data_IF_639481138799
#
_entry.id   IF_639481138799
#
_cell.length_a   1.000
_cell.length_b   1.000
_cell.length_c   1.000
_cell.angle_alpha   90.00
_cell.angle_beta   90.00
_cell.angle_gamma   90.00
#
_symmetry.space_group_name_H-M   'P 1'
#
loop_
_entity.id
_entity.type
_entity.pdbx_description
1 polymer ?
#
# COMPACT_ATOMS: atom_id res chain seq x y z
N UNK A 1 13.19 -13.00 -3.27
CA UNK A 1 12.57 -12.23 -2.25
C UNK A 1 11.05 -12.50 -2.44
N UNK A 2 10.35 -12.60 -1.43
CA UNK A 2 9.28 -12.04 -1.23
C UNK A 2 8.34 -11.41 -1.20
N UNK A 3 7.85 -10.95 -2.56
CA UNK A 3 7.58 -9.46 -2.96
C UNK A 3 6.05 -9.34 -2.38
N UNK A 4 5.37 -10.10 -2.14
CA UNK A 4 3.74 -10.14 -1.10
C UNK A 4 4.12 -10.20 -0.01
N UNK A 5 5.15 -10.34 0.90
CA UNK A 5 5.45 -10.39 2.40
C UNK A 5 6.14 -8.98 2.23
N UNK A 6 6.99 -8.56 0.91
CA UNK A 6 7.97 -6.90 1.69
C UNK A 6 6.94 -6.02 1.22
N UNK A 7 5.65 -5.99 0.55
CA UNK A 7 4.55 -5.26 0.31
C UNK A 7 3.70 -4.96 1.32
N UNK A 8 3.46 -6.14 1.60
CA UNK A 8 2.42 -6.10 3.18
C UNK A 8 3.39 -5.94 4.29
N UNK A 9 4.68 -5.88 4.98
CA UNK A 9 5.05 -4.78 5.48
C UNK A 9 5.18 -3.22 5.37
N UNK A 10 5.20 -3.07 4.00
CA UNK A 10 5.40 -1.37 4.14
C UNK A 10 4.25 -1.03 4.12
N UNK A 11 2.88 -1.88 3.52
CA UNK A 11 1.05 -1.17 4.03
C UNK A 11 1.00 -1.38 5.69
N UNK A 12 1.51 -2.54 5.78
CA UNK A 12 1.17 -2.25 7.92
C UNK A 12 1.99 -1.13 8.66
N UNK A 13 3.29 -0.30 7.77
CA UNK A 13 4.05 0.23 8.41
C UNK A 13 3.45 1.79 8.10
N UNK A 14 2.42 1.70 6.55
CA UNK A 14 1.36 2.83 6.60
C UNK A 14 0.85 3.20 7.23
N UNK A 15 -0.07 2.09 7.20
CA UNK A 15 -1.57 1.96 8.40
C UNK A 15 -2.16 3.13 8.75
N UNK A 16 -2.65 3.74 7.77
CA UNK A 16 -3.45 5.07 7.72
C UNK A 16 -4.10 5.53 8.26
N UNK A 17 -5.46 4.23 8.69
CA UNK A 17 -6.10 3.99 9.79
C UNK A 17 -5.44 3.61 11.03
N UNK A 18 -4.28 3.45 11.12
CA UNK A 18 -4.12 2.98 12.71
C UNK A 18 -4.63 1.81 13.03
N UNK A 19 -4.87 0.53 12.18
CA UNK A 19 -5.48 -1.00 12.43
C UNK A 19 -4.07 -1.67 13.54
N UNK A 20 -4.75 -2.13 14.53
CA UNK A 20 -3.82 -2.91 15.52
C UNK A 20 -4.42 -4.33 15.95
N UNK A 21 -3.14 -4.97 16.41
CA UNK A 21 -2.96 -6.29 16.87
C UNK A 21 -3.57 -7.18 15.50
N UNK A 22 -3.86 -8.48 15.73
CA UNK A 22 -3.91 -9.45 14.38
C UNK A 22 -4.98 -9.13 13.51
N UNK A 23 -5.62 -7.84 13.42
CA UNK A 23 -6.38 -7.51 12.56
C UNK A 23 -5.38 -6.62 11.41
N UNK A 24 -4.62 -6.02 11.98
CA UNK A 24 -3.09 -5.12 10.98
C UNK A 24 -2.79 -6.58 10.25
N UNK A 25 -3.00 -7.52 10.63
CA UNK A 25 -1.91 -8.64 9.64
C UNK A 25 -3.20 -8.90 8.05
N UNK A 26 -4.10 -8.69 8.62
CA UNK A 26 -5.09 -8.87 7.30
C UNK A 26 -5.59 -8.12 5.81
N UNK A 27 -5.44 -6.96 7.13
CA UNK A 27 -6.15 -5.80 6.44
C UNK A 27 -5.98 -5.11 5.13
N UNK A 28 -4.51 -4.85 4.89
CA UNK A 28 -4.22 -4.37 3.68
C UNK A 28 -3.54 -5.24 2.82
N UNK A 29 -3.85 -6.85 2.97
CA UNK A 29 -3.47 -8.07 2.28
C UNK A 29 -4.18 -7.92 0.57
N UNK A 30 -5.67 -7.67 0.88
CA UNK A 30 -6.08 -7.99 -0.21
C UNK A 30 -6.01 -6.28 -1.30
N UNK A 31 -4.94 -6.30 -1.17
CA UNK A 31 -4.51 -5.01 -2.07
C UNK A 31 -3.22 -5.32 -2.92
N UNK A 32 -2.34 -6.42 -2.35
CA UNK A 32 -1.09 -6.70 -2.77
C UNK A 32 -0.84 -7.25 -4.00
N UNK A 33 -1.94 -8.31 -4.52
CA UNK A 33 -1.57 -8.47 -5.85
C UNK A 33 -2.06 -7.41 -6.99
N UNK A 34 -2.73 -6.14 -6.64
CA UNK A 34 -3.33 -5.20 -7.53
C UNK A 34 -2.12 -4.22 -7.79
N UNK A 35 -1.35 -3.93 -6.55
CA UNK A 35 0.06 -3.52 -6.33
C UNK A 35 1.31 -4.10 -6.82
N UNK A 36 1.21 -5.26 -6.74
CA UNK A 36 2.33 -5.87 -7.76
C UNK A 36 2.13 -6.26 -9.23
N UNK A 37 0.45 -6.13 -9.60
CA UNK A 37 0.11 -5.95 -11.06
C UNK A 37 0.09 -4.74 -11.91
N UNK A 38 0.06 -3.49 -11.14
CA UNK A 38 0.40 -2.32 -11.43
C UNK A 38 1.75 -2.12 -11.51
N UNK A 39 2.46 -2.89 -10.71
CA UNK A 39 4.03 -2.09 -11.08
C UNK A 39 4.84 -3.28 -12.28
N UNK A 40 3.89 -4.58 -12.38
CA UNK A 40 4.62 -5.15 -13.32
C UNK A 40 3.85 -4.48 -14.82
N UNK A 41 3.29 -3.94 -14.55
CA UNK A 41 2.36 -3.32 -16.22
C UNK A 41 2.54 -1.61 -16.21
N UNK A 42 3.92 -1.04 -15.12
CA UNK A 42 4.25 0.03 -14.94
C UNK A 42 3.75 1.20 -15.23
N UNK A 43 1.92 1.09 -14.80
CA UNK A 43 1.21 1.63 -13.92
C UNK A 43 1.12 2.63 -12.93
N UNK A 44 0.60 3.70 -12.83
CA UNK A 44 1.05 4.66 -12.03
C UNK A 44 0.26 3.33 -10.62
N UNK A 45 1.54 3.77 -9.70
CA UNK A 45 1.32 3.31 -8.44
C UNK A 45 0.76 4.11 -7.71
N UNK A 46 1.33 5.70 -8.00
CA UNK A 46 1.03 6.74 -6.68
C UNK A 46 -0.85 6.60 -6.60
N UNK A 47 -1.09 6.77 -7.47
CA UNK A 47 -2.99 6.88 -8.32
C UNK A 47 -3.59 5.50 -7.84
N UNK A 48 -2.83 4.62 -7.71
CA UNK A 48 -3.66 3.36 -6.96
C UNK A 48 -3.38 3.16 -5.99
N UNK A 49 -2.35 4.12 -4.61
CA UNK A 49 -1.96 3.91 -3.70
C UNK A 49 -3.36 5.25 -3.11
N UNK A 50 -3.39 6.41 -3.60
CA UNK A 50 -4.64 7.05 -3.54
C UNK A 50 -5.73 7.22 -3.88
N UNK A 51 -6.04 5.65 -4.67
CA UNK A 51 -7.49 5.42 -4.94
C UNK A 51 -7.55 4.37 -3.72
N UNK A 52 -6.83 3.76 -3.39
CA UNK A 52 -6.73 2.52 -2.21
C UNK A 52 -7.20 3.74 -0.83
N UNK A 53 -6.43 4.67 -0.33
CA UNK A 53 -6.93 5.50 0.71
C UNK A 53 -7.97 6.85 0.83
N UNK A 54 -8.27 7.00 -0.48
CA UNK A 54 -8.95 7.87 -0.56
C UNK A 54 -10.60 6.94 -0.94
N UNK A 55 -10.70 5.95 -1.81
CA UNK A 55 -11.87 6.10 -2.39
C UNK A 55 -12.63 4.25 -1.44
N UNK A 56 -11.41 3.34 -1.13
CA UNK A 56 -11.59 1.57 -0.83
C UNK A 56 -12.03 2.22 0.68
N UNK A 57 -10.81 2.80 0.85
CA UNK A 57 -10.93 3.05 2.91
C UNK A 57 -12.25 4.40 3.14
N UNK A 58 -12.45 5.38 2.35
CA UNK A 58 -12.95 6.34 2.07
C UNK A 58 -12.37 7.76 2.86
N UNK A 59 -11.23 7.90 2.96
CA UNK A 59 -11.14 9.22 3.61
C UNK A 59 -9.20 9.04 3.20
N UNK A 60 -8.66 10.39 2.75
CA UNK A 60 -7.02 10.62 3.18
C UNK A 60 -7.06 10.94 4.36
N UNK A 61 -6.29 9.85 5.29
CA UNK A 61 -5.75 9.47 6.92
C UNK A 61 -4.41 10.41 6.41
N UNK A 62 -3.63 10.36 5.28
CA UNK A 62 -2.25 10.08 5.73
C UNK A 62 -2.01 11.44 4.59
N UNK A 63 -0.67 11.94 4.86
CA UNK A 63 -0.30 13.06 3.81
C UNK A 63 0.27 12.60 2.70
N UNK A 64 -0.15 13.68 1.85
CA UNK A 64 0.71 13.20 0.22
C UNK A 64 2.12 12.81 -0.09
N UNK A 65 2.55 13.23 1.07
CA UNK A 65 4.47 12.37 1.35
C UNK A 65 4.61 11.51 2.17
N UNK A 66 3.23 10.98 2.91
CA UNK A 66 3.87 9.57 3.62
C UNK A 66 3.00 8.44 2.12
N UNK A 67 1.99 9.10 0.70
CA UNK A 67 1.84 7.83 0.41
C UNK A 67 2.61 7.74 -0.73
N UNK A 68 3.22 9.36 -0.82
CA UNK A 68 4.76 9.14 -1.81
C UNK A 68 6.12 8.17 -1.03
N UNK A 69 6.13 8.05 0.13
CA UNK A 69 6.76 7.31 0.63
C UNK A 69 6.79 5.82 0.58
N UNK A 70 5.24 5.42 0.35
CA UNK A 70 4.87 3.75 0.28
C UNK A 70 5.13 3.81 -1.04
N UNK A 71 4.60 4.64 -2.25
CA UNK A 71 4.69 4.08 -3.32
C UNK A 71 6.47 4.05 -3.79
N UNK A 72 7.90 4.90 -3.13
CA UNK A 72 8.78 4.64 -3.33
C UNK A 72 9.52 3.47 -2.71
N UNK A 73 8.95 3.09 -1.35
CA UNK A 73 9.12 1.99 -0.72
C UNK A 73 8.75 0.72 -1.66
N UNK A 74 8.06 0.57 -2.34
CA UNK A 74 7.16 -0.43 -2.87
C UNK A 74 8.06 -0.71 -4.61
N UNK A 75 8.14 0.56 -5.11
CA UNK A 75 9.03 0.58 -6.13
C UNK A 75 10.61 0.07 -6.10
N UNK A 76 11.26 0.35 -5.08
CA UNK A 76 12.72 0.31 -4.49
C UNK A 76 12.48 -1.87 -4.33
N UNK A 77 11.75 -2.50 -4.23
CA UNK A 77 11.92 -4.26 -4.12
C UNK A 77 11.78 -4.56 -5.71
N UNK A 78 11.55 -4.02 -6.85
CA UNK A 78 11.29 -4.52 -8.07
C UNK A 78 13.06 -3.94 -9.01
#
# INVERSE_FOLDING_TARGET
MDYYFSINNILKEWNPIGVKGIDLEHEYERYIDEIIECVKKDENLLELIEDIEGNRIGYFYSSPDARLLVVNKVLKLV
#
